data_IF_728431758338
#
_entry.id   IF_728431758338
#
_cell.length_a   1.000
_cell.length_b   1.000
_cell.length_c   1.000
_cell.angle_alpha   90.00
_cell.angle_beta   90.00
_cell.angle_gamma   90.00
#
_symmetry.space_group_name_H-M   'P 1'
#
loop_
_entity.id
_entity.type
_entity.pdbx_description
1 polymer ?
#
# COMPACT_ATOMS: atom_id res chain seq x y z
N UNK A 1 -77.74 18.87 -20.24
CA UNK A 1 -76.91 19.70 -20.12
C UNK A 1 -75.79 19.89 -18.76
N UNK A 2 -74.99 19.24 -19.02
CA UNK A 2 -73.63 19.80 -19.19
C UNK A 2 -73.04 19.93 -17.32
N UNK A 3 -72.03 19.52 -16.49
CA UNK A 3 -70.55 19.64 -15.99
C UNK A 3 -71.00 19.20 -14.86
N UNK A 4 -70.24 18.28 -14.28
CA UNK A 4 -68.78 18.05 -13.97
C UNK A 4 -68.32 19.04 -12.71
N UNK A 5 -68.28 17.90 -11.94
CA UNK A 5 -67.24 17.24 -11.45
C UNK A 5 -65.46 18.27 -10.03
N UNK A 6 -66.38 17.78 -8.93
CA UNK A 6 -65.46 18.33 -8.19
C UNK A 6 -64.23 17.69 -7.81
N UNK A 7 -62.60 18.33 -8.19
CA UNK A 7 -61.53 18.13 -8.21
C UNK A 7 -61.47 18.08 -6.60
N UNK A 8 -61.18 16.96 -5.96
CA UNK A 8 -60.28 17.05 -4.44
C UNK A 8 -58.73 16.80 -4.78
N UNK A 9 -57.98 17.67 -4.55
CA UNK A 9 -56.90 17.63 -4.47
C UNK A 9 -56.04 17.13 -3.53
N UNK A 10 -55.76 16.40 -3.92
CA UNK A 10 -54.93 15.23 -2.76
C UNK A 10 -53.76 16.06 -3.01
N UNK A 11 -52.96 16.62 -2.10
CA UNK A 11 -51.51 17.10 -1.37
C UNK A 11 -50.96 16.06 -0.87
N UNK A 12 -50.33 15.27 -2.00
CA UNK A 12 -49.26 13.96 -1.52
C UNK A 12 -47.91 14.74 -1.05
N UNK A 13 -47.71 14.92 0.10
CA UNK A 13 -46.43 15.39 0.78
C UNK A 13 -45.44 14.11 0.71
N UNK A 14 -44.50 14.22 -0.46
CA UNK A 14 -43.71 13.66 -0.64
C UNK A 14 -42.10 14.55 0.22
N UNK A 15 -42.22 13.74 1.59
CA UNK A 15 -41.19 13.74 2.26
C UNK A 15 -39.33 13.74 1.45
N UNK A 16 -39.46 14.53 0.90
CA UNK A 16 -37.40 13.79 0.47
C UNK A 16 -36.52 13.77 1.28
N UNK A 17 -36.56 12.41 2.13
CA UNK A 17 -35.55 12.38 3.05
C UNK A 17 -33.76 12.73 2.86
N UNK A 18 -33.87 13.89 3.37
CA UNK A 18 -32.51 14.64 2.42
C UNK A 18 -31.52 12.89 3.52
N UNK A 19 -30.79 12.52 2.96
CA UNK A 19 -29.91 11.47 3.51
C UNK A 19 -28.38 11.84 3.25
N UNK A 20 -28.16 12.59 4.52
CA UNK A 20 -26.40 13.18 4.55
C UNK A 20 -25.51 11.50 4.25
N UNK A 21 -25.37 11.30 2.33
CA UNK A 21 -24.06 10.74 2.61
C UNK A 21 -23.13 11.54 2.71
N UNK A 22 -22.37 10.67 3.51
CA UNK A 22 -20.94 11.11 4.64
C UNK A 22 -20.16 10.47 3.46
N UNK A 23 -19.09 11.45 2.92
CA UNK A 23 -18.12 11.15 1.65
C UNK A 23 -16.93 10.98 2.45
N UNK A 24 -16.55 9.94 2.82
CA UNK A 24 -15.22 9.09 3.38
C UNK A 24 -14.18 9.87 2.17
N UNK A 25 -12.98 10.59 2.71
CA UNK A 25 -12.17 10.83 1.84
C UNK A 25 -11.40 9.92 1.36
N UNK A 26 -11.37 9.37 0.16
CA UNK A 26 -10.30 8.53 -0.45
C UNK A 26 -8.86 8.71 -0.33
N UNK A 27 -8.19 8.46 0.69
CA UNK A 27 -6.98 8.78 1.09
C UNK A 27 -6.35 7.78 -0.16
N UNK A 28 -5.49 8.40 -0.99
CA UNK A 28 -4.40 8.05 -1.96
C UNK A 28 -3.19 7.03 -1.63
N UNK A 29 -3.07 6.52 -0.87
CA UNK A 29 -1.66 5.87 -0.24
C UNK A 29 -0.67 4.85 -0.75
N UNK A 30 -0.39 4.59 -0.50
CA UNK A 30 1.36 3.43 -0.36
C UNK A 30 0.91 2.55 1.26
N UNK A 31 0.32 1.40 0.85
CA UNK A 31 -0.05 0.33 1.88
C UNK A 31 0.42 -0.61 2.18
N UNK A 32 1.11 -1.22 3.16
CA UNK A 32 1.50 -2.50 3.36
C UNK A 32 0.45 -3.06 4.38
N UNK A 33 0.10 -4.61 3.59
CA UNK A 33 -0.73 -5.52 4.88
C UNK A 33 -0.05 -6.48 5.10
N UNK A 34 0.07 -6.77 6.49
CA UNK A 34 0.73 -8.11 6.91
C UNK A 34 -0.12 -8.94 7.14
N UNK A 35 -0.19 -10.01 5.82
CA UNK A 35 -1.12 -11.22 6.53
C UNK A 35 -0.52 -12.35 6.87
N UNK A 36 1.08 -12.22 7.69
CA UNK A 36 1.54 -13.23 8.51
C UNK A 36 0.85 -13.48 9.82
N UNK A 37 1.71 -13.93 10.44
CA UNK A 37 1.41 -14.29 11.77
C UNK A 37 2.26 -13.56 12.62
N UNK A 38 3.35 -13.03 12.58
CA UNK A 38 4.81 -12.56 13.05
C UNK A 38 4.92 -10.94 12.71
N UNK A 39 5.34 -10.31 13.56
CA UNK A 39 5.94 -9.13 13.51
C UNK A 39 6.55 -8.54 11.93
N UNK A 40 6.62 -7.61 11.26
CA UNK A 40 6.98 -7.93 9.94
C UNK A 40 8.02 -6.40 9.72
N UNK A 41 8.81 -5.73 10.00
CA UNK A 41 9.73 -4.71 9.56
C UNK A 41 9.97 -4.80 8.16
N UNK A 42 9.31 -3.37 7.40
CA UNK A 42 9.30 -3.16 6.46
C UNK A 42 10.28 -1.96 6.17
N UNK A 43 10.62 -1.51 4.60
CA UNK A 43 11.11 -0.68 4.06
C UNK A 43 11.24 -0.33 3.14
N UNK A 44 10.76 1.67 2.59
CA UNK A 44 10.50 1.34 1.11
C UNK A 44 11.51 2.01 0.37
N UNK A 45 11.77 1.98 -0.57
CA UNK A 45 12.74 2.72 -1.66
C UNK A 45 12.11 3.53 -2.60
N UNK A 46 12.19 5.07 -3.11
CA UNK A 46 11.64 5.14 -4.23
C UNK A 46 12.37 6.53 -4.43
N UNK A 47 11.77 7.01 -5.88
CA UNK A 47 12.71 8.00 -6.72
C UNK A 47 12.17 9.47 -6.44
N UNK A 48 12.97 10.18 -5.56
CA UNK A 48 12.41 11.41 -5.44
C UNK A 48 13.05 13.00 -6.39
N UNK A 49 12.96 14.10 -6.44
CA UNK A 49 12.99 15.00 -6.78
C UNK A 49 14.80 14.84 -6.72
N UNK A 50 15.01 14.88 -5.67
CA UNK A 50 16.80 14.89 -5.08
C UNK A 50 17.80 13.31 -5.32
N UNK A 51 16.74 12.50 -6.18
CA UNK A 51 17.30 11.17 -6.62
C UNK A 51 16.47 10.33 -5.58
N UNK A 52 17.76 9.46 -5.45
CA UNK A 52 17.17 7.89 -4.78
C UNK A 52 17.09 8.38 -3.37
N UNK A 53 15.57 7.93 -2.63
CA UNK A 53 15.49 7.98 -1.07
C UNK A 53 15.26 6.22 -0.58
N UNK A 54 15.56 6.16 0.41
CA UNK A 54 14.93 4.94 1.17
C UNK A 54 14.43 5.21 2.62
N UNK A 55 13.82 4.38 2.99
CA UNK A 55 13.01 4.81 4.66
C UNK A 55 12.29 3.42 5.10
N UNK A 56 12.90 3.12 6.35
CA UNK A 56 12.21 2.54 7.26
C UNK A 56 12.36 3.08 8.55
N UNK A 57 11.95 1.61 9.71
CA UNK A 57 11.76 0.68 9.86
C UNK A 57 10.19 1.23 10.20
N UNK A 58 9.15 0.15 9.27
CA UNK A 58 7.84 0.52 9.60
C UNK A 58 7.40 -0.84 10.43
N UNK A 59 7.08 -1.09 11.46
CA UNK A 59 6.77 -2.14 12.22
C UNK A 59 4.94 -2.64 11.73
N UNK A 60 4.95 -3.66 11.18
CA UNK A 60 3.95 -4.05 10.62
C UNK A 60 3.54 -5.39 11.57
N UNK A 61 2.27 -5.11 12.16
CA UNK A 61 1.77 -5.95 12.95
C UNK A 61 1.14 -6.94 12.39
N UNK A 62 0.85 -8.31 12.92
CA UNK A 62 0.32 -9.32 12.19
C UNK A 62 -1.28 -8.73 12.21
N UNK A 63 -1.81 -9.62 10.76
CA UNK A 63 -2.89 -9.23 10.12
C UNK A 63 -3.47 -7.68 10.45
N UNK A 64 -2.43 -6.59 10.13
CA UNK A 64 -2.88 -5.41 10.11
C UNK A 64 -2.45 -4.88 8.98
N UNK A 65 -2.55 -3.44 8.51
CA UNK A 65 -2.12 -2.91 7.36
C UNK A 65 -1.48 -1.94 7.65
N UNK A 66 -0.12 -1.01 7.60
CA UNK A 66 0.15 0.31 8.03
C UNK A 66 0.72 0.95 6.35
N UNK A 67 0.37 2.73 6.46
CA UNK A 67 0.99 3.32 5.48
C UNK A 67 1.95 3.86 5.85
N UNK A 68 2.60 3.65 4.25
CA UNK A 68 4.28 3.87 4.27
C UNK A 68 4.44 5.47 3.69
N UNK A 69 3.26 5.80 2.52
CA UNK A 69 3.57 6.67 1.84
C UNK A 69 2.17 7.50 2.26
N UNK A 70 2.00 8.70 2.92
CA UNK A 70 0.90 9.35 2.70
C UNK A 70 0.19 10.47 1.70
N UNK A 71 -0.54 10.25 1.39
CA UNK A 71 -1.04 10.52 -0.25
C UNK A 71 -0.48 10.57 -1.60
N UNK A 72 -0.87 10.82 -2.80
CA UNK A 72 -0.78 10.51 -3.72
C UNK A 72 0.43 10.21 -4.23
N UNK A 73 0.62 8.68 -4.87
CA UNK A 73 1.68 8.24 -5.42
C UNK A 73 2.51 9.06 -6.31
N UNK A 74 3.80 9.96 -5.97
CA UNK A 74 4.49 10.85 -7.02
C UNK A 74 5.14 10.02 -7.71
N UNK A 75 5.52 8.51 -7.88
CA UNK A 75 6.29 7.55 -8.58
C UNK A 75 5.43 6.77 -9.09
N UNK A 76 5.90 6.07 -10.22
CA UNK A 76 5.30 4.86 -10.77
C UNK A 76 6.14 3.62 -10.10
N UNK A 77 7.04 3.47 -9.99
CA UNK A 77 7.83 2.30 -9.49
C UNK A 77 8.18 2.45 -7.64
N UNK A 78 8.02 1.53 -6.85
CA UNK A 78 8.48 1.87 -5.47
C UNK A 78 8.66 0.38 -5.62
N UNK A 79 10.12 0.25 -4.27
CA UNK A 79 10.74 -1.01 -3.93
C UNK A 79 10.81 -1.17 -2.46
N UNK A 80 10.31 -2.36 -2.18
CA UNK A 80 9.67 -2.99 -0.64
C UNK A 80 11.04 -3.83 -0.46
N UNK A 81 10.95 -3.96 0.71
CA UNK A 81 12.45 -4.60 1.57
C UNK A 81 11.73 -4.62 2.74
N UNK A 82 11.29 -6.59 3.25
CA UNK A 82 10.45 -6.71 4.90
C UNK A 82 11.33 -7.86 5.34
N UNK A 83 10.94 -7.75 6.51
CA UNK A 83 12.15 -9.12 7.08
C UNK A 83 11.01 -9.42 8.35
N UNK A 84 10.96 -10.88 8.52
CA UNK A 84 10.15 -10.90 9.65
C UNK A 84 11.04 -11.00 10.74
N UNK A 85 10.87 -10.44 12.32
CA UNK A 85 11.63 -10.68 13.37
C UNK A 85 12.51 -11.32 13.88
N UNK A 86 11.49 -12.75 13.30
CA UNK A 86 11.99 -13.76 14.72
C UNK A 86 12.08 -15.06 13.71
N UNK A 87 11.37 -14.83 12.61
CA UNK A 87 11.89 -16.40 11.88
C UNK A 87 13.39 -16.07 10.84
N UNK A 88 13.53 -14.92 10.72
CA UNK A 88 14.27 -14.29 9.42
C UNK A 88 13.71 -14.72 8.44
N UNK A 89 12.56 -14.67 7.71
CA UNK A 89 11.62 -14.46 6.23
C UNK A 89 12.41 -13.48 5.67
N UNK A 90 12.79 -12.76 4.77
CA UNK A 90 12.73 -11.76 4.02
C UNK A 90 12.33 -11.89 2.51
N UNK A 91 11.05 -10.94 2.00
CA UNK A 91 10.60 -10.42 1.10
C UNK A 91 11.53 -9.82 0.25
N UNK A 92 12.85 -10.64 -0.25
CA UNK A 92 13.83 -9.90 -0.92
C UNK A 92 13.30 -9.99 -2.49
N UNK A 93 14.42 -8.63 -2.96
CA UNK A 93 13.94 -7.93 -4.47
C UNK A 93 15.64 -8.35 -4.79
N UNK A 94 15.79 -8.36 -6.37
CA UNK A 94 17.14 -7.73 -7.00
C UNK A 94 17.78 -6.38 -7.08
N UNK A 95 16.58 -5.50 -6.61
CA UNK A 95 17.16 -4.06 -6.03
C UNK A 95 18.21 -3.76 -5.27
N UNK A 96 19.35 -3.64 -5.17
CA UNK A 96 20.19 -3.20 -3.71
C UNK A 96 19.70 -1.66 -3.61
N UNK A 97 19.74 -1.30 -2.08
CA UNK A 97 19.40 0.02 -1.78
C UNK A 97 20.21 -0.27 0.14
N UNK A 98 20.13 1.19 0.15
CA UNK A 98 20.60 1.06 1.51
C UNK A 98 20.17 1.29 3.06
N UNK A 99 19.84 0.40 3.52
CA UNK A 99 19.28 0.18 5.45
C UNK A 99 20.15 0.84 6.56
N UNK A 100 19.31 1.20 7.30
CA UNK A 100 20.25 0.98 8.64
C UNK A 100 19.27 0.48 9.48
N UNK A 101 20.39 0.27 10.82
CA UNK A 101 19.34 -0.53 12.21
C UNK A 101 18.18 -0.30 12.98
N UNK A 102 18.03 1.28 12.92
CA UNK A 102 16.62 1.87 13.61
C UNK A 102 16.04 2.68 12.36
N UNK A 103 15.03 3.41 12.92
CA UNK A 103 14.31 4.11 12.08
C UNK A 103 15.19 5.40 11.02
N UNK A 104 15.20 5.04 10.58
CA UNK A 104 15.90 6.00 9.11
C UNK A 104 15.38 6.68 7.58
N UNK A 105 16.10 8.04 7.27
CA UNK A 105 15.57 8.37 5.71
C UNK A 105 16.99 8.47 5.19
N UNK A 106 17.41 7.26 4.21
CA UNK A 106 18.61 7.80 3.39
C UNK A 106 18.93 8.25 2.06
N UNK A 107 19.26 9.32 2.01
CA UNK A 107 19.56 9.84 0.36
C UNK A 107 20.52 9.39 -0.42
N UNK A 108 20.18 8.44 -1.82
CA UNK A 108 21.30 7.72 -2.83
C UNK A 108 21.67 6.35 -1.72
N UNK A 109 21.50 5.27 -2.85
CA UNK A 109 21.77 4.33 -2.94
C UNK A 109 23.42 3.78 -3.17
N UNK A 110 24.32 4.23 -3.27
CA UNK A 110 25.70 4.61 -3.28
C UNK A 110 26.19 3.70 -2.11
N UNK A 111 27.32 3.30 -2.26
CA UNK A 111 28.38 3.19 -1.06
C UNK A 111 27.57 3.04 0.28
N UNK A 112 26.27 2.48 0.35
CA UNK A 112 26.25 1.96 1.59
C UNK A 112 27.13 1.27 2.80
N UNK A 113 27.78 0.95 2.56
CA UNK A 113 28.64 0.26 3.80
C UNK A 113 29.67 1.50 4.13
N UNK A 114 30.62 1.62 2.91
CA UNK A 114 31.39 3.10 3.40
C UNK A 114 30.38 4.45 4.51
N UNK A 115 29.78 4.55 3.87
CA UNK A 115 28.46 5.46 4.53
C UNK A 115 27.80 4.82 6.17
N UNK A 116 28.60 3.78 6.07
CA UNK A 116 27.76 3.16 8.05
C UNK A 116 26.74 2.57 7.74
N UNK A 117 25.94 1.87 6.19
CA UNK A 117 24.52 1.46 6.03
C UNK A 117 24.96 -0.11 6.28
N UNK A 118 23.88 -0.40 5.81
CA UNK A 118 23.55 -2.22 5.89
C UNK A 118 23.03 -2.41 3.93
N UNK A 119 23.18 -3.04 3.12
CA UNK A 119 22.94 -3.25 1.83
C UNK A 119 21.71 -4.38 1.67
N UNK A 120 20.55 -3.58 1.23
CA UNK A 120 19.34 -4.83 1.35
C UNK A 120 18.84 -4.69 -0.17
N UNK A 121 18.22 -5.95 -0.32
CA UNK A 121 17.89 -6.18 -1.79
C UNK A 121 15.83 -6.06 -1.74
N UNK A 122 15.89 -5.10 -2.46
CA UNK A 122 14.11 -4.61 -2.19
C UNK A 122 13.93 -5.39 -3.56
N UNK A 123 12.47 -5.58 -3.87
CA UNK A 123 11.44 -6.13 -4.82
C UNK A 123 11.02 -4.77 -4.98
N UNK A 124 10.86 -4.76 -6.36
CA UNK A 124 10.24 -3.55 -7.51
C UNK A 124 8.78 -4.16 -7.58
N UNK A 125 8.01 -3.07 -7.39
CA UNK A 125 6.28 -2.84 -7.54
C UNK A 125 6.18 -2.05 -8.50
N UNK A 126 5.44 -2.12 -9.80
CA UNK A 126 5.01 -0.79 -10.58
C UNK A 126 3.34 -1.13 -10.28
N UNK A 127 3.33 0.49 -9.73
CA UNK A 127 2.12 0.81 -9.83
C UNK A 127 1.14 1.02 -11.20
N UNK A 128 1.92 1.05 -12.32
CA UNK A 128 1.06 1.64 -13.42
C UNK A 128 0.58 3.47 -13.31
N UNK A 129 1.19 3.79 -12.35
CA UNK A 129 0.76 5.14 -12.12
C UNK A 129 -0.55 5.67 -11.59
N UNK A 130 -0.85 4.30 -11.06
CA UNK A 130 -1.65 4.50 -9.50
C UNK A 130 -1.43 5.34 -8.45
N UNK A 131 -2.37 6.58 -8.01
CA UNK A 131 -2.07 7.30 -6.93
C UNK A 131 -2.15 6.21 -5.53
N UNK A 132 -2.55 5.31 -5.67
CA UNK A 132 -2.44 4.64 -4.39
C UNK A 132 -2.19 2.91 -4.85
N UNK A 133 -1.63 2.55 -4.11
CA UNK A 133 -1.14 1.16 -3.86
C UNK A 133 -1.40 0.51 -2.71
N UNK A 134 -1.65 -0.90 -2.91
CA UNK A 134 -1.15 -2.05 -1.45
C UNK A 134 -0.74 -3.31 -1.72
N UNK A 135 0.17 -3.22 -0.89
CA UNK A 135 0.83 -4.78 -0.99
C UNK A 135 0.81 -5.37 0.31
N UNK A 136 0.41 -6.51 -0.23
CA UNK A 136 0.05 -7.83 1.25
C UNK A 136 1.54 -8.35 1.17
N UNK A 137 2.01 -8.87 2.07
CA UNK A 137 2.95 -9.55 2.67
C UNK A 137 2.55 -10.67 2.96
N UNK A 138 2.48 -12.35 2.63
CA UNK A 138 2.51 -13.57 2.97
C UNK A 138 3.54 -14.53 3.66
N UNK A 139 3.26 -15.54 3.97
CA UNK A 139 4.37 -15.94 4.68
C UNK A 139 4.86 -16.73 3.01
N UNK A 140 6.47 -16.98 3.01
CA UNK A 140 6.86 -17.73 1.79
C UNK A 140 6.85 -19.05 1.33
N UNK A 141 6.29 -19.83 2.61
CA UNK A 141 5.79 -21.09 2.64
C UNK A 141 4.52 -21.52 1.19
N UNK A 142 3.67 -19.84 1.40
CA UNK A 142 2.45 -19.67 0.47
C UNK A 142 3.20 -18.45 -0.93
N UNK A 143 3.81 -18.00 -1.26
CA UNK A 143 4.61 -17.50 -2.20
C UNK A 143 5.03 -18.16 -3.25
N UNK A 144 5.36 -19.67 -3.30
CA UNK A 144 6.28 -21.10 -3.86
C UNK A 144 4.99 -21.50 -4.54
N UNK A 145 3.50 -21.46 -3.55
CA UNK A 145 2.28 -21.90 -4.52
C UNK A 145 1.74 -21.24 -5.51
N UNK A 146 1.73 -19.86 -5.43
CA UNK A 146 0.85 -18.50 -6.07
C UNK A 146 1.90 -18.51 -7.74
N UNK A 147 3.18 -19.16 -7.59
CA UNK A 147 3.59 -18.69 -8.68
C UNK A 147 3.67 -19.54 -9.53
N UNK A 148 3.19 -20.99 -8.85
CA UNK A 148 3.00 -22.29 -9.95
C UNK A 148 1.46 -22.29 -10.01
N UNK A 149 0.58 -21.91 -9.73
CA UNK A 149 -0.32 -22.40 -10.39
C UNK A 149 -1.19 -20.87 -11.12
N UNK A 150 -0.15 -20.10 -11.66
CA UNK A 150 -0.34 -19.40 -12.95
C UNK A 150 0.18 -19.71 -14.30
N UNK A 151 1.07 -21.20 -13.96
CA UNK A 151 1.90 -21.53 -15.03
C UNK A 151 1.02 -22.70 -15.52
N UNK A 152 -0.12 -22.96 -15.30
CA UNK A 152 -0.67 -24.13 -15.81
C UNK A 152 -2.36 -23.63 -16.22
N UNK A 153 -2.51 -22.32 -16.81
CA UNK A 153 -3.70 -22.26 -17.02
C UNK A 153 -3.58 -21.11 -18.69
N UNK A 154 -2.85 -21.99 -19.71
CA UNK A 154 -2.58 -21.79 -20.73
C UNK A 154 -1.79 -23.06 -21.94
#
# INVERSE_FOLDING_TARGET
MRNALAATLIVVGVSAGFTFAATTTARADFRVCNATQELVGVSIGYRARTGWITEGWWHVEPTKCKTLIEGPLASRYYYLYAEDALRGGRWDGPVNMCVAEREFKITGVNDCFARGFQRSGFREYDTGNQQSWMVQLIDEAQQSENTNTNTNAQ
#
